data_IF_817365863451
#
_entry.id   IF_817365863451
#
_cell.length_a   1.000
_cell.length_b   1.000
_cell.length_c   1.000
_cell.angle_alpha   90.00
_cell.angle_beta   90.00
_cell.angle_gamma   90.00
#
_symmetry.space_group_name_H-M   'P 1'
#
loop_
_entity.id
_entity.type
_entity.pdbx_description
1 polymer ?
#
# COMPACT_ATOMS: atom_id res chain seq x y z
N UNK A 1 -23.32 14.85 -35.20
CA UNK A 1 -23.00 15.96 -33.98
C UNK A 1 -22.05 17.07 -35.09
N UNK A 2 -22.76 18.31 -34.50
CA UNK A 2 -22.22 19.65 -35.26
C UNK A 2 -20.69 19.69 -34.61
N UNK A 3 -19.67 19.71 -34.59
CA UNK A 3 -18.71 19.86 -33.74
C UNK A 3 -18.36 21.98 -33.84
N UNK A 4 -17.82 22.16 -32.69
CA UNK A 4 -17.48 23.44 -32.57
C UNK A 4 -16.09 23.99 -33.25
N UNK A 5 -16.55 24.95 -34.64
CA UNK A 5 -14.81 24.75 -35.42
C UNK A 5 -14.08 25.31 -34.36
N UNK A 6 -14.49 26.39 -33.15
CA UNK A 6 -12.96 27.12 -32.65
C UNK A 6 -12.26 25.73 -31.76
N UNK A 7 -13.14 24.90 -31.43
CA UNK A 7 -12.78 23.40 -31.02
C UNK A 7 -11.64 22.80 -31.44
N UNK A 8 -12.65 22.86 -32.80
CA UNK A 8 -11.77 21.78 -33.77
C UNK A 8 -10.50 22.32 -34.47
N UNK A 9 -10.36 24.15 -34.50
CA UNK A 9 -9.05 24.97 -34.74
C UNK A 9 -8.25 24.88 -33.64
N UNK A 10 -8.70 24.89 -32.65
CA UNK A 10 -7.50 24.62 -31.01
C UNK A 10 -7.06 22.78 -31.15
N UNK A 11 -7.72 21.78 -31.35
CA UNK A 11 -6.85 20.72 -31.76
C UNK A 11 -6.73 20.15 -33.30
N UNK A 12 -6.30 21.23 -33.66
CA UNK A 12 -5.71 20.94 -35.22
C UNK A 12 -4.23 21.66 -35.11
N UNK A 13 -4.16 22.84 -33.42
CA UNK A 13 -2.97 23.74 -33.34
C UNK A 13 -1.97 23.10 -32.50
N UNK A 14 -2.60 21.69 -31.65
CA UNK A 14 -1.57 20.56 -30.75
C UNK A 14 -0.61 19.92 -31.84
N UNK A 15 0.23 20.15 -32.21
CA UNK A 15 0.99 18.89 -32.89
C UNK A 15 0.96 17.78 -31.97
N UNK A 16 0.72 17.02 -33.41
CA UNK A 16 0.62 14.99 -32.96
C UNK A 16 1.39 14.86 -32.27
N UNK A 17 1.29 14.26 -31.30
CA UNK A 17 2.62 12.99 -30.76
C UNK A 17 3.53 12.42 -31.36
N UNK A 18 5.06 12.61 -31.35
CA UNK A 18 5.71 12.18 -32.05
C UNK A 18 5.65 10.82 -32.43
N UNK A 19 5.21 10.09 -33.62
CA UNK A 19 5.65 8.81 -33.76
C UNK A 19 6.72 8.14 -33.78
N UNK A 20 7.05 7.23 -32.16
CA UNK A 20 8.14 6.53 -32.34
C UNK A 20 8.19 5.18 -32.91
N UNK A 21 7.30 4.60 -33.66
CA UNK A 21 7.37 3.49 -34.42
C UNK A 21 8.47 3.29 -35.02
N UNK A 22 9.16 3.98 -36.16
CA UNK A 22 10.21 3.52 -37.05
C UNK A 22 11.81 3.87 -35.53
N UNK A 23 11.23 4.22 -34.58
CA UNK A 23 12.64 4.25 -33.40
C UNK A 23 12.11 2.66 -32.98
N UNK A 24 11.58 2.15 -32.44
CA UNK A 24 10.81 1.62 -31.93
C UNK A 24 11.13 -0.23 -33.01
N UNK A 25 10.96 -0.11 -34.11
CA UNK A 25 11.01 -0.76 -35.31
C UNK A 25 12.54 -1.30 -34.98
N UNK A 26 13.44 0.00 -35.15
CA UNK A 26 14.78 -0.56 -35.23
C UNK A 26 15.58 -0.74 -33.60
N UNK A 27 14.54 -0.26 -32.54
CA UNK A 27 15.18 -1.39 -31.27
C UNK A 27 14.76 -2.59 -30.74
N UNK A 28 14.01 -3.03 -31.32
CA UNK A 28 13.51 -4.73 -31.68
C UNK A 28 14.32 -5.15 -31.96
N UNK A 29 14.88 -4.71 -33.76
CA UNK A 29 15.93 -5.56 -34.20
C UNK A 29 17.24 -5.31 -33.92
N UNK A 30 17.57 -4.41 -33.05
CA UNK A 30 18.94 -4.02 -32.13
C UNK A 30 18.36 -4.73 -31.15
N UNK A 31 17.79 -5.28 -30.33
CA UNK A 31 17.36 -5.69 -28.95
C UNK A 31 17.33 -7.51 -28.67
N UNK A 32 17.07 -7.97 -29.82
CA UNK A 32 16.61 -9.05 -29.85
C UNK A 32 17.54 -10.32 -29.27
N UNK A 33 18.84 -10.40 -29.55
CA UNK A 33 19.71 -11.39 -29.11
C UNK A 33 20.56 -10.29 -27.67
N UNK A 34 20.31 -9.51 -27.31
CA UNK A 34 20.89 -8.58 -25.98
C UNK A 34 19.77 -8.65 -24.61
N UNK A 35 20.66 -9.19 -23.72
CA UNK A 35 20.14 -9.37 -22.77
C UNK A 35 20.21 -8.23 -21.56
N UNK A 36 19.34 -7.71 -21.03
CA UNK A 36 18.69 -6.90 -20.55
C UNK A 36 19.84 -6.73 -18.95
N UNK A 37 19.93 -7.56 -18.51
CA UNK A 37 21.41 -8.05 -17.50
C UNK A 37 22.60 -7.48 -17.94
N UNK A 38 22.78 -7.33 -19.15
CA UNK A 38 24.02 -7.00 -20.10
C UNK A 38 24.46 -5.50 -20.29
N UNK A 39 22.89 -4.71 -20.47
CA UNK A 39 22.50 -3.44 -20.41
C UNK A 39 22.74 -2.85 -19.58
N UNK A 40 22.25 -3.52 -17.81
CA UNK A 40 22.30 -2.44 -16.52
C UNK A 40 24.16 -2.62 -16.50
N UNK A 41 25.29 -3.09 -17.09
CA UNK A 41 26.57 -2.67 -16.61
C UNK A 41 26.61 -1.54 -18.12
N UNK A 42 25.86 -0.59 -18.28
CA UNK A 42 26.33 0.18 -19.23
C UNK A 42 25.61 1.26 -18.58
N UNK A 43 25.85 2.99 -18.28
CA UNK A 43 25.38 3.85 -17.60
C UNK A 43 23.92 4.31 -18.10
N UNK A 44 24.12 4.03 -19.59
CA UNK A 44 22.54 4.37 -19.87
C UNK A 44 21.34 3.46 -19.90
N UNK A 45 21.99 1.60 -19.73
CA UNK A 45 20.69 0.61 -19.41
C UNK A 45 20.34 1.05 -17.88
N UNK A 46 21.65 1.71 -17.23
CA UNK A 46 21.00 1.94 -16.13
C UNK A 46 20.08 3.25 -15.75
N UNK A 47 19.86 3.75 -16.56
CA UNK A 47 19.13 5.39 -16.58
C UNK A 47 17.53 4.48 -17.23
N UNK A 48 17.81 4.13 -18.69
CA UNK A 48 16.77 3.53 -18.39
C UNK A 48 15.96 2.85 -17.42
N UNK A 49 16.45 1.66 -17.17
CA UNK A 49 16.30 0.95 -16.04
C UNK A 49 15.40 1.63 -14.83
N UNK A 50 16.20 2.94 -14.35
CA UNK A 50 15.72 3.62 -13.07
C UNK A 50 14.70 4.73 -13.90
N UNK A 51 14.50 4.81 -15.12
CA UNK A 51 13.26 5.73 -15.45
C UNK A 51 11.87 4.94 -15.71
N UNK A 52 12.02 3.40 -16.35
CA UNK A 52 11.29 2.19 -16.16
C UNK A 52 9.93 2.17 -14.83
N UNK A 53 11.05 1.91 -13.82
CA UNK A 53 11.04 1.91 -12.34
C UNK A 53 9.99 3.48 -11.94
N UNK A 54 10.80 4.11 -12.23
CA UNK A 54 10.04 5.81 -11.93
C UNK A 54 8.58 6.16 -12.29
N UNK A 55 8.56 5.55 -13.69
CA UNK A 55 7.36 5.74 -14.22
C UNK A 55 6.12 4.65 -14.38
N UNK A 56 6.70 2.94 -13.94
CA UNK A 56 5.80 2.34 -13.91
C UNK A 56 5.34 2.19 -12.39
N UNK A 57 6.14 2.64 -10.92
CA UNK A 57 5.63 2.61 -10.15
C UNK A 57 4.60 4.10 -9.26
N UNK A 58 4.66 5.18 -10.42
CA UNK A 58 4.46 6.10 -10.83
C UNK A 58 2.30 6.19 -11.30
N UNK A 59 2.49 5.03 -11.48
CA UNK A 59 1.02 4.86 -12.59
C UNK A 59 0.04 5.29 -11.76
N UNK A 60 -0.94 5.53 -12.81
CA UNK A 60 -2.07 6.03 -12.40
C UNK A 60 -3.14 4.85 -12.72
N UNK A 61 -4.20 4.86 -11.92
CA UNK A 61 -5.42 3.54 -11.81
C UNK A 61 -5.41 3.55 -13.30
N UNK A 62 -5.44 2.74 -13.84
CA UNK A 62 -5.89 1.64 -14.73
C UNK A 62 -5.51 2.63 -16.32
N UNK A 63 -3.86 2.27 -16.02
CA UNK A 63 -3.05 2.61 -16.86
C UNK A 63 -1.69 1.39 -17.35
N UNK A 64 -2.02 0.49 -16.19
CA UNK A 64 -0.91 -0.63 -16.32
C UNK A 64 -0.26 -0.42 -14.83
N UNK A 65 -0.25 -1.56 -13.65
CA UNK A 65 0.34 -1.58 -12.57
C UNK A 65 1.96 -1.92 -13.07
N UNK A 66 2.84 -2.24 -11.61
CA UNK A 66 3.62 -3.18 -11.75
C UNK A 66 3.29 -5.23 -12.01
N UNK A 67 2.32 -4.67 -11.49
CA UNK A 67 1.73 -6.85 -11.42
C UNK A 67 1.38 -7.28 -12.96
N UNK A 68 0.68 -6.14 -13.95
CA UNK A 68 0.33 -5.86 -15.11
C UNK A 68 1.54 -6.13 -16.10
N UNK A 69 2.81 -5.23 -15.44
CA UNK A 69 3.98 -5.25 -16.09
C UNK A 69 4.72 -6.48 -15.56
N UNK A 70 4.61 -6.87 -14.55
CA UNK A 70 4.93 -8.26 -14.64
C UNK A 70 4.53 -9.56 -14.56
N UNK A 71 3.51 -9.88 -15.50
CA UNK A 71 2.66 -10.77 -15.81
C UNK A 71 3.10 -10.69 -17.13
N UNK A 72 3.14 -9.05 -18.02
CA UNK A 72 3.74 -9.45 -19.58
C UNK A 72 5.05 -9.62 -19.68
N UNK A 73 5.74 -9.08 -18.37
CA UNK A 73 7.59 -10.17 -18.35
C UNK A 73 7.42 -11.44 -18.32
N UNK A 74 6.57 -12.17 -17.90
CA UNK A 74 6.29 -13.70 -17.33
C UNK A 74 7.26 -13.90 -16.04
N UNK A 75 6.83 -13.00 -14.96
CA UNK A 75 6.99 -12.72 -14.19
C UNK A 75 6.11 -13.90 -13.01
N UNK A 76 6.42 -14.61 -12.44
CA UNK A 76 5.41 -16.28 -12.21
C UNK A 76 4.44 -15.18 -11.05
N UNK A 77 3.31 -15.78 -10.45
CA UNK A 77 2.61 -14.76 -9.67
C UNK A 77 2.64 -15.26 -7.89
N UNK A 78 3.22 -16.46 -7.77
CA UNK A 78 4.09 -16.22 -6.70
C UNK A 78 5.29 -15.44 -6.30
N UNK A 79 6.49 -15.14 -7.14
CA UNK A 79 7.26 -13.92 -7.14
C UNK A 79 6.70 -12.63 -7.23
N UNK A 80 5.44 -12.54 -7.96
CA UNK A 80 5.01 -11.29 -7.66
C UNK A 80 4.49 -10.97 -6.07
N UNK A 81 3.80 -11.90 -5.90
CA UNK A 81 3.85 -12.14 -4.38
C UNK A 81 4.46 -11.98 -3.52
N UNK A 82 6.04 -12.73 -3.59
CA UNK A 82 7.20 -11.80 -3.23
C UNK A 82 7.68 -10.60 -2.40
N UNK A 83 7.30 -10.14 -4.18
CA UNK A 83 7.74 -8.59 -4.34
C UNK A 83 6.80 -7.83 -3.70
N UNK A 84 5.65 -8.11 -3.56
CA UNK A 84 4.90 -7.13 -3.06
C UNK A 84 4.63 -6.98 -1.53
N UNK A 85 5.08 -8.22 -0.96
CA UNK A 85 5.27 -7.81 0.27
C UNK A 85 7.25 -7.91 1.04
N UNK A 86 7.88 -7.48 -0.16
CA UNK A 86 9.24 -7.48 -0.04
C UNK A 86 10.17 -6.36 -0.59
N UNK A 87 9.20 -5.64 -1.28
CA UNK A 87 9.51 -3.87 -2.28
C UNK A 87 10.38 -3.02 -1.64
N UNK A 88 11.48 -2.41 -1.36
CA UNK A 88 12.23 -1.59 -0.68
C UNK A 88 12.27 0.07 -1.11
N UNK A 89 13.00 0.71 -1.15
CA UNK A 89 12.94 2.22 -1.39
C UNK A 89 13.47 2.22 -2.95
N UNK A 90 13.13 1.08 -3.54
CA UNK A 90 13.83 1.03 -4.92
C UNK A 90 11.88 0.73 -5.64
N UNK A 91 11.05 0.53 -4.80
CA UNK A 91 10.25 0.24 -5.62
C UNK A 91 9.86 -0.98 -5.76
N UNK A 92 8.67 -2.01 -6.22
CA UNK A 92 8.01 -2.93 -6.91
C UNK A 92 8.53 -2.99 -8.29
N UNK A 93 8.94 -2.17 -9.10
CA UNK A 93 9.09 -2.54 -10.80
C UNK A 93 10.56 -2.51 -10.43
N UNK A 94 11.56 -1.91 -9.49
CA UNK A 94 12.69 -2.17 -9.87
C UNK A 94 12.62 -4.41 -9.33
N UNK A 95 12.28 -4.56 -8.30
CA UNK A 95 12.15 -5.94 -7.97
C UNK A 95 11.64 -6.84 -9.04
N UNK A 96 10.60 -5.64 -10.13
CA UNK A 96 9.99 -6.72 -11.00
C UNK A 96 11.33 -7.16 -11.89
N UNK A 97 12.27 -6.14 -12.83
CA UNK A 97 13.02 -6.12 -13.48
C UNK A 97 14.41 -6.98 -13.07
N UNK A 98 14.09 -7.01 -11.71
CA UNK A 98 15.28 -7.89 -11.02
C UNK A 98 15.19 -9.62 -11.44
N UNK A 99 13.55 -9.76 -11.23
CA UNK A 99 13.61 -11.40 -11.42
C UNK A 99 13.27 -11.74 -12.67
N UNK A 100 12.95 -10.49 -13.58
CA UNK A 100 13.25 -10.47 -14.77
C UNK A 100 14.25 -10.84 -15.64
N UNK A 101 15.74 -11.00 -15.18
CA UNK A 101 16.84 -11.18 -15.32
C UNK A 101 16.71 -12.59 -14.91
N UNK A 102 16.04 -13.00 -13.62
CA UNK A 102 16.55 -14.37 -13.86
C UNK A 102 15.24 -15.51 -15.33
N UNK A 103 15.02 -14.60 -16.03
CA UNK A 103 14.22 -15.30 -17.11
C UNK A 103 15.16 -15.81 -18.37
N UNK A 104 14.40 -17.00 -19.05
CA UNK A 104 15.96 -17.09 -20.07
C UNK A 104 15.92 -16.12 -21.13
N UNK A 105 14.21 -15.32 -21.35
CA UNK A 105 13.87 -14.61 -22.69
C UNK A 105 14.02 -13.27 -22.53
N UNK A 106 15.22 -12.95 -21.19
CA UNK A 106 15.26 -11.58 -20.36
C UNK A 106 15.94 -10.66 -21.57
N UNK A 107 15.30 -10.23 -23.10
CA UNK A 107 15.96 -9.26 -24.04
C UNK A 107 15.45 -7.99 -23.51
N UNK A 108 16.11 -6.90 -24.31
CA UNK A 108 15.74 -6.25 -24.39
C UNK A 108 14.46 -6.07 -25.12
N UNK A 109 14.15 -6.72 -26.52
CA UNK A 109 13.29 -6.47 -27.29
C UNK A 109 11.52 -6.96 -26.80
N UNK A 110 12.11 -7.99 -26.06
CA UNK A 110 10.56 -8.63 -25.09
C UNK A 110 10.23 -7.41 -24.15
N UNK A 111 11.46 -7.00 -23.45
CA UNK A 111 10.93 -5.82 -22.47
C UNK A 111 10.57 -4.34 -23.36
N UNK A 112 10.58 -4.18 -24.22
CA UNK A 112 10.58 -3.28 -24.74
C UNK A 112 8.84 -3.78 -25.56
N UNK A 113 8.80 -5.21 -26.29
CA UNK A 113 7.35 -5.58 -26.42
C UNK A 113 6.22 -5.68 -25.67
N UNK A 114 6.67 -6.01 -23.77
CA UNK A 114 5.74 -5.72 -22.56
C UNK A 114 5.58 -4.17 -22.41
N UNK A 115 6.30 -3.42 -22.65
CA UNK A 115 5.94 -2.05 -22.34
C UNK A 115 5.21 -1.49 -23.30
N UNK A 116 5.12 -2.07 -24.36
CA UNK A 116 3.99 -1.60 -25.61
C UNK A 116 2.90 -2.24 -25.57
N UNK A 117 2.71 -3.67 -25.02
CA UNK A 117 1.28 -4.21 -25.26
C UNK A 117 0.42 -3.33 -23.86
N UNK A 118 0.92 -2.83 -23.04
CA UNK A 118 0.61 -2.47 -21.85
C UNK A 118 0.23 -0.82 -22.27
N UNK A 119 0.40 -0.47 -23.50
CA UNK A 119 0.08 1.06 -24.10
C UNK A 119 1.01 2.02 -23.62
N UNK A 120 2.26 1.39 -22.83
CA UNK A 120 3.39 2.62 -22.52
C UNK A 120 4.05 3.20 -22.88
N UNK A 121 3.95 4.20 -24.82
CA UNK A 121 4.43 4.61 -25.40
C UNK A 121 5.16 5.74 -24.88
N UNK A 122 4.48 6.79 -23.65
CA UNK A 122 5.46 7.75 -22.53
C UNK A 122 6.87 6.94 -21.96
N UNK A 123 6.59 5.86 -21.70
CA UNK A 123 7.70 5.19 -21.16
C UNK A 123 8.75 4.97 -22.24
N UNK A 124 8.44 4.55 -23.35
CA UNK A 124 9.30 4.45 -24.52
C UNK A 124 9.85 5.14 -25.13
N UNK A 125 9.00 6.47 -25.41
CA UNK A 125 9.46 7.92 -25.19
C UNK A 125 10.75 8.57 -24.79
N UNK A 126 10.70 7.90 -23.32
CA UNK A 126 10.91 8.68 -22.14
C UNK A 126 12.58 7.63 -22.24
N UNK A 127 12.96 6.61 -22.72
CA UNK A 127 14.08 6.03 -22.63
C UNK A 127 14.70 5.77 -23.85
N UNK A 128 13.93 6.44 -24.87
CA UNK A 128 14.44 6.71 -26.39
C UNK A 128 15.87 7.00 -26.07
N UNK A 129 16.54 8.29 -25.52
CA UNK A 129 17.58 8.16 -25.83
C UNK A 129 18.83 7.74 -25.23
N UNK A 130 18.43 6.57 -24.33
CA UNK A 130 19.70 5.82 -23.22
C UNK A 130 19.49 4.60 -24.35
N UNK A 131 18.44 3.98 -24.89
CA UNK A 131 18.07 3.23 -25.83
C UNK A 131 19.31 3.79 -26.93
N UNK A 132 19.42 4.58 -27.71
CA UNK A 132 20.30 4.77 -28.80
C UNK A 132 21.69 5.09 -28.36
N UNK A 133 21.81 5.59 -27.57
CA UNK A 133 23.21 5.31 -26.52
C UNK A 133 23.90 4.37 -26.48
N UNK A 134 22.79 3.43 -25.32
CA UNK A 134 23.02 2.17 -25.70
C UNK A 134 23.52 0.59 -26.67
N UNK A 135 22.60 1.55 -27.36
CA UNK A 135 22.80 0.76 -29.06
C UNK A 135 24.33 1.04 -29.00
N UNK A 136 24.91 2.02 -30.00
CA UNK A 136 25.88 2.82 -30.13
C UNK A 136 27.28 2.20 -29.37
N UNK A 137 26.71 2.33 -27.99
CA UNK A 137 28.51 1.87 -27.22
C UNK A 137 27.90 0.08 -27.28
N UNK A 138 27.39 -0.72 -27.26
CA UNK A 138 26.66 -1.98 -27.71
C UNK A 138 27.65 -2.52 -28.86
N UNK A 139 27.25 -1.79 -30.27
CA UNK A 139 27.64 -2.40 -31.44
C UNK A 139 29.42 -1.73 -31.84
N UNK A 140 29.47 -0.97 -30.84
CA UNK A 140 31.01 -0.34 -30.51
C UNK A 140 32.07 -1.35 -30.57
N UNK A 141 31.35 -2.37 -29.54
CA UNK A 141 32.29 -3.59 -28.77
C UNK A 141 32.82 -2.93 -27.57
N UNK A 142 32.53 -2.05 -27.25
CA UNK A 142 32.81 -1.40 -25.86
C UNK A 142 32.81 -2.20 -24.28
N UNK A 143 33.20 -2.32 -23.93
CA UNK A 143 33.20 -3.13 -22.61
C UNK A 143 32.45 -2.09 -22.00
N UNK A 144 31.57 -3.06 -20.51
CA UNK A 144 30.33 -2.25 -19.42
C UNK A 144 31.89 -1.76 -18.48
N UNK A 145 31.73 -0.34 -18.34
CA UNK A 145 32.46 0.31 -17.36
C UNK A 145 31.87 -0.01 -16.26
N UNK A 146 33.02 -0.25 -14.58
CA UNK A 146 32.05 -0.19 -13.51
C UNK A 146 31.56 1.23 -13.30
N UNK A 147 30.13 0.71 -12.83
CA UNK A 147 29.18 2.37 -12.29
C UNK A 147 29.86 2.71 -11.19
N UNK A 148 30.81 3.74 -11.09
CA UNK A 148 31.60 3.97 -9.64
C UNK A 148 30.57 4.28 -8.58
N UNK A 149 30.37 4.28 -7.38
CA UNK A 149 29.79 4.86 -6.75
C UNK A 149 29.47 5.93 -6.67
N UNK A 150 30.48 7.24 -6.87
CA UNK A 150 30.34 8.28 -6.68
C UNK A 150 29.57 9.17 -8.03
N UNK A 151 29.47 8.59 -9.24
CA UNK A 151 28.36 8.53 -10.50
C UNK A 151 26.93 8.41 -10.10
N UNK A 152 26.27 8.10 -9.25
CA UNK A 152 25.21 8.40 -8.37
C UNK A 152 24.57 9.72 -8.74
N UNK A 153 23.92 10.61 -9.37
CA UNK A 153 23.56 11.92 -9.14
C UNK A 153 22.83 11.52 -7.44
N UNK A 154 23.90 12.88 -6.86
CA UNK A 154 23.46 13.11 -5.31
C UNK A 154 21.99 14.07 -5.34
N UNK A 155 20.93 12.76 -4.76
CA UNK A 155 19.62 13.77 -4.34
C UNK A 155 19.97 14.86 -3.73
N UNK A 156 19.90 15.81 -4.50
CA UNK A 156 20.03 17.23 -3.63
C UNK A 156 19.20 17.53 -2.77
N UNK A 157 19.04 16.89 -1.38
CA UNK A 157 18.29 17.60 -0.41
C UNK A 157 19.51 17.05 0.68
N UNK A 158 20.42 17.78 0.94
CA UNK A 158 20.92 17.64 1.89
C UNK A 158 20.60 17.70 3.39
N UNK A 159 20.50 15.93 4.04
CA UNK A 159 20.72 16.18 5.44
C UNK A 159 21.70 14.45 5.67
N UNK A 160 21.83 14.55 6.66
CA UNK A 160 23.08 13.34 7.07
C UNK A 160 22.76 12.56 8.19
N UNK A 161 23.02 11.35 7.64
CA UNK A 161 22.89 10.10 8.55
C UNK A 161 23.04 8.46 8.19
N UNK A 162 24.84 8.90 8.25
CA UNK A 162 25.70 7.80 8.31
C UNK A 162 25.08 5.83 7.79
N UNK A 163 25.19 5.87 6.46
CA UNK A 163 25.92 4.39 5.98
C UNK A 163 25.65 2.95 6.55
N UNK A 164 24.72 2.23 5.66
CA UNK A 164 25.45 0.98 5.49
C UNK A 164 24.52 -0.04 3.99
N UNK A 165 25.35 0.01 3.55
CA UNK A 165 25.48 -0.11 1.81
C UNK A 165 26.02 -1.98 2.19
N UNK A 166 25.18 -2.26 1.63
CA UNK A 166 25.51 -3.69 1.25
C UNK A 166 25.73 -3.04 -0.44
N UNK A 167 27.56 -4.12 -0.34
CA UNK A 167 27.59 -3.94 -2.30
C UNK A 167 27.37 -4.79 -2.99
N UNK A 168 26.50 -4.82 -3.95
CA UNK A 168 25.61 -5.53 -5.18
C UNK A 168 27.81 -6.20 -5.71
N UNK A 169 27.88 -7.64 -4.95
CA UNK A 169 28.56 -8.40 -6.13
C UNK A 169 28.13 -9.60 -6.72
N UNK A 170 28.46 -8.89 -8.22
CA UNK A 170 27.97 -9.53 -9.33
C UNK A 170 28.71 -9.95 -10.93
N UNK A 171 30.49 -10.66 -9.87
CA UNK A 171 31.06 -11.38 -10.72
C UNK A 171 31.62 -12.31 -10.49
N UNK A 172 31.03 -13.43 -10.81
CA UNK A 172 31.69 -15.05 -10.61
C UNK A 172 31.08 -15.94 -11.69
N UNK A 173 31.99 -16.33 -12.93
CA UNK A 173 31.52 -17.04 -13.90
C UNK A 173 32.48 -18.41 -13.49
N UNK A 174 31.72 -19.44 -12.63
CA UNK A 174 32.37 -20.56 -12.20
C UNK A 174 31.71 -22.18 -12.00
N UNK A 175 32.28 -22.86 -12.81
CA UNK A 175 31.80 -24.30 -13.33
C UNK A 175 30.95 -24.89 -12.45
N UNK A 176 29.73 -25.59 -12.65
CA UNK A 176 29.13 -26.57 -11.83
C UNK A 176 29.78 -27.85 -11.43
N UNK A 177 29.60 -28.33 -10.01
CA UNK A 177 29.92 -29.69 -9.99
C UNK A 177 28.51 -30.10 -8.97
N UNK A 178 28.11 -31.49 -9.09
CA UNK A 178 26.81 -31.66 -9.06
C UNK A 178 27.04 -32.74 -7.98
N UNK A 179 25.84 -32.58 -6.55
CA UNK A 179 25.97 -34.04 -5.51
C UNK A 179 24.16 -33.32 -4.99
N UNK A 180 23.80 -34.95 -4.92
CA UNK A 180 22.70 -35.02 -5.08
C UNK A 180 21.70 -34.78 -3.49
N UNK A 181 20.36 -34.26 -3.45
CA UNK A 181 20.20 -34.02 -2.18
C UNK A 181 19.58 -34.89 -1.69
N UNK A 182 19.29 -35.71 -1.01
CA UNK A 182 18.44 -37.52 -1.09
C UNK A 182 16.99 -36.50 -0.06
N UNK A 183 15.99 -37.10 -0.41
CA UNK A 183 14.63 -36.80 -0.33
C UNK A 183 13.84 -37.37 0.88
N UNK A 184 13.69 -36.97 2.30
CA UNK A 184 13.66 -37.20 3.37
C UNK A 184 11.56 -37.56 3.40
N UNK A 185 11.13 -38.13 2.99
CA UNK A 185 9.29 -37.97 3.00
C UNK A 185 9.03 -38.04 4.71
N UNK A 186 8.28 -36.74 5.20
CA UNK A 186 7.49 -36.78 5.79
C UNK A 186 6.23 -37.14 6.05
N UNK A 187 5.81 -38.46 6.71
CA UNK A 187 4.65 -38.98 6.63
C UNK A 187 3.60 -38.74 7.75
N UNK A 188 2.82 -38.65 7.84
CA UNK A 188 1.85 -38.55 8.83
C UNK A 188 1.71 -39.41 9.61
N UNK A 189 1.14 -39.69 10.65
CA UNK A 189 0.45 -40.83 11.88
C UNK A 189 -0.47 -40.10 12.65
N UNK A 190 -1.30 -40.62 12.97
CA UNK A 190 -2.65 -40.45 13.39
C UNK A 190 -2.45 -40.63 15.38
N UNK A 191 -3.17 -39.94 15.77
CA UNK A 191 -2.67 -40.20 17.43
C UNK A 191 -3.72 -41.03 17.80
N UNK A 192 -3.44 -41.64 19.19
CA UNK A 192 -4.52 -42.30 19.77
C UNK A 192 -5.37 -41.43 20.72
N UNK A 193 -6.70 -41.89 20.86
CA UNK A 193 -7.28 -41.58 22.06
C UNK A 193 -7.45 -42.20 23.40
N UNK A 194 -7.37 -41.07 24.80
CA UNK A 194 -7.89 -42.01 25.64
C UNK A 194 -8.64 -40.71 26.42
N UNK A 195 -9.73 -41.16 27.16
CA UNK A 195 -10.41 -40.35 27.97
C UNK A 195 -10.49 -40.90 29.99
N UNK A 196 -10.87 -40.00 30.36
CA UNK A 196 -11.09 -40.36 32.20
C UNK A 196 -10.45 -40.82 33.07
N UNK A 197 -10.76 -40.26 34.34
CA UNK A 197 -11.60 -39.15 34.95
C UNK A 197 -10.45 -38.46 35.43
N UNK A 198 -10.65 -37.73 36.59
CA UNK A 198 -11.55 -38.04 37.57
C UNK A 198 -11.48 -36.67 38.90
N UNK A 199 -11.36 -36.73 40.04
CA UNK A 199 -11.77 -35.01 40.82
C UNK A 199 -10.15 -34.66 41.44
N UNK A 200 -10.33 -33.62 41.55
CA UNK A 200 -10.43 -32.18 42.86
C UNK A 200 -10.17 -31.29 42.42
N UNK A 201 -11.36 -30.02 43.46
CA UNK A 201 -11.11 -28.76 42.78
C UNK A 201 -10.12 -28.10 43.83
N UNK A 202 -10.19 -26.24 43.79
CA UNK A 202 -10.41 -25.07 44.49
C UNK A 202 -11.50 -24.12 44.01
N UNK A 203 -11.94 -23.33 45.30
CA UNK A 203 -13.15 -23.02 45.15
C UNK A 203 -13.30 -21.24 45.05
N UNK A 204 -14.00 -20.56 44.74
CA UNK A 204 -14.55 -19.39 44.93
C UNK A 204 -13.53 -18.10 45.62
N UNK A 205 -13.78 -16.81 44.50
CA UNK A 205 -13.61 -15.61 44.16
C UNK A 205 -14.91 -15.32 43.02
N UNK A 206 -15.80 -15.12 43.52
CA UNK A 206 -17.25 -14.41 42.73
C UNK A 206 -16.89 -12.97 42.82
N UNK A 207 -18.00 -12.01 42.33
CA UNK A 207 -18.81 -10.68 42.48
C UNK A 207 -17.40 -9.42 42.17
N UNK A 208 -18.37 -8.42 41.34
CA UNK A 208 -19.89 -8.57 40.60
C UNK A 208 -19.71 -7.57 40.07
N UNK A 209 -21.15 -7.55 39.13
CA UNK A 209 -22.58 -6.98 38.69
C UNK A 209 -22.06 -5.99 37.44
N UNK A 210 -22.80 -5.88 36.20
CA UNK A 210 -24.34 -6.28 36.15
C UNK A 210 -24.63 -6.22 34.87
N UNK A 211 -25.27 -7.85 34.55
CA UNK A 211 -26.19 -7.65 33.47
C UNK A 211 -27.59 -8.88 33.56
N UNK A 212 -28.73 -8.36 34.17
CA UNK A 212 -29.55 -8.79 34.16
C UNK A 212 -31.18 -8.16 33.67
N UNK A 213 -31.55 -7.98 32.41
CA UNK A 213 -32.93 -8.65 32.64
C UNK A 213 -33.43 -9.08 31.32
N UNK A 214 -33.86 -10.41 30.74
CA UNK A 214 -34.15 -11.25 29.92
C UNK A 214 -34.75 -13.00 30.14
N UNK A 215 -36.24 -13.00 30.59
CA UNK A 215 -36.85 -13.95 30.68
C UNK A 215 -37.01 -14.89 29.70
N UNK A 216 -36.73 -15.87 29.57
CA UNK A 216 -37.87 -16.82 28.42
C UNK A 216 -39.24 -16.90 28.93
N UNK A 217 -39.55 -16.92 27.25
CA UNK A 217 -41.33 -17.57 27.45
C UNK A 217 -40.79 -17.96 25.90
N UNK A 218 -41.38 -19.12 25.57
CA UNK A 218 -41.92 -19.61 23.91
C UNK A 218 -42.84 -19.99 23.70
N UNK A 219 -43.45 -19.21 22.69
CA UNK A 219 -45.06 -18.68 22.13
C UNK A 219 -44.58 -18.70 20.10
N UNK A 220 -45.53 -18.96 19.54
CA UNK A 220 -45.75 -18.46 18.02
C UNK A 220 -46.23 -17.08 17.90
N UNK A 221 -45.08 -16.37 18.09
CA UNK A 221 -45.42 -15.15 16.92
C UNK A 221 -44.88 -14.84 15.63
N UNK A 222 -45.10 -13.58 14.91
CA UNK A 222 -45.27 -13.58 13.72
C UNK A 222 -44.04 -13.13 13.58
N UNK A 223 -42.93 -12.62 12.48
CA UNK A 223 -41.65 -12.15 12.43
C UNK A 223 -41.78 -10.92 12.07
N UNK A 224 -42.63 -10.20 13.21
CA UNK A 224 -42.04 -8.53 13.26
C UNK A 224 -40.76 -8.40 12.67
N UNK A 225 -40.35 -7.19 11.72
CA UNK A 225 -39.22 -6.78 11.84
C UNK A 225 -39.08 -5.75 12.88
N UNK A 226 -38.15 -6.17 13.85
CA UNK A 226 -37.47 -5.21 15.00
C UNK A 226 -36.32 -4.61 13.98
N UNK A 227 -37.14 -3.03 14.19
CA UNK A 227 -36.56 -1.93 13.45
C UNK A 227 -35.26 -1.74 14.14
N UNK A 228 -34.08 -1.72 13.71
CA UNK A 228 -32.76 -1.58 13.81
C UNK A 228 -32.96 -0.28 14.49
N UNK A 229 -31.70 -0.34 16.17
CA UNK A 229 -31.32 0.16 16.51
C UNK A 229 -30.35 1.16 15.39
N UNK A 230 -30.52 2.58 14.63
CA UNK A 230 -29.35 3.10 13.96
C UNK A 230 -28.50 2.97 14.73
N UNK A 231 -27.21 2.44 14.16
CA UNK A 231 -26.18 2.31 14.85
C UNK A 231 -24.91 2.52 14.00
N UNK A 232 -23.78 3.40 14.48
CA UNK A 232 -22.81 3.92 13.32
C UNK A 232 -20.95 3.45 13.92
N UNK A 233 -20.39 2.78 13.17
CA UNK A 233 -18.98 2.36 14.01
C UNK A 233 -18.34 3.03 13.20
N UNK A 234 -16.87 3.57 14.24
CA UNK A 234 -15.92 4.03 14.41
C UNK A 234 -14.65 2.95 14.32
N UNK A 235 -13.76 3.23 13.27
CA UNK A 235 -12.33 2.60 13.07
C UNK A 235 -11.33 4.05 13.65
N UNK A 236 -10.58 3.95 15.01
CA UNK A 236 -9.88 4.63 15.54
C UNK A 236 -8.15 4.01 14.79
N UNK A 237 -7.38 4.87 14.35
CA UNK A 237 -6.04 4.54 14.04
C UNK A 237 -5.30 5.65 15.01
N UNK A 238 -4.21 5.38 15.62
CA UNK A 238 -3.16 5.77 16.47
C UNK A 238 -1.47 5.71 16.19
N UNK A 239 -0.83 5.81 16.57
CA UNK A 239 0.50 6.29 16.93
C UNK A 239 0.59 5.70 18.48
N UNK A 240 1.82 5.00 18.87
CA UNK A 240 2.22 4.86 20.33
C UNK A 240 2.18 6.06 20.91
N UNK A 241 2.52 7.44 20.81
CA UNK A 241 2.29 8.89 21.23
C UNK A 241 0.95 9.13 21.41
N UNK A 242 0.06 8.44 20.75
CA UNK A 242 -1.21 8.99 20.12
C UNK A 242 -2.14 8.19 21.09
N UNK A 243 -1.78 6.53 21.79
CA UNK A 243 -2.61 5.69 22.55
C UNK A 243 -3.57 6.30 23.65
N UNK A 244 -2.94 6.98 24.51
CA UNK A 244 -3.44 7.47 25.61
C UNK A 244 -4.53 8.43 25.52
N UNK A 245 -4.65 9.17 24.00
CA UNK A 245 -5.43 9.90 23.20
C UNK A 245 -6.68 9.79 22.79
N UNK A 246 -6.15 8.59 21.94
CA UNK A 246 -7.18 7.57 21.39
C UNK A 246 -7.81 7.02 22.61
N UNK A 247 -7.63 6.81 23.37
CA UNK A 247 -8.24 5.91 24.40
C UNK A 247 -9.14 6.42 25.69
N UNK A 248 -9.16 8.28 25.71
CA UNK A 248 -10.14 9.37 25.90
C UNK A 248 -11.05 9.45 24.73
N UNK A 249 -10.59 10.24 23.46
CA UNK A 249 -11.71 9.71 22.08
C UNK A 249 -12.49 8.83 22.29
N UNK A 250 -11.90 7.38 22.25
CA UNK A 250 -12.90 6.29 22.29
C UNK A 250 -14.26 6.24 23.69
N UNK A 251 -13.50 6.94 25.09
CA UNK A 251 -14.54 7.00 26.02
C UNK A 251 -15.56 7.54 25.46
N UNK A 252 -15.12 9.16 25.22
CA UNK A 252 -16.17 10.07 24.89
C UNK A 252 -16.89 9.95 23.53
N UNK A 253 -16.38 9.04 22.26
CA UNK A 253 -17.15 8.84 21.39
C UNK A 253 -17.73 7.24 21.80
N UNK A 254 -18.04 6.46 22.56
CA UNK A 254 -18.64 5.68 23.45
C UNK A 254 -20.07 6.30 24.27
N UNK A 255 -19.51 7.25 24.85
CA UNK A 255 -20.66 7.71 25.33
C UNK A 255 -21.98 8.16 25.13
N UNK A 256 -22.92 7.48 25.14
CA UNK A 256 -24.46 7.93 25.14
C UNK A 256 -24.72 9.30 24.80
N UNK A 257 -25.48 9.89 24.37
CA UNK A 257 -26.27 11.02 23.94
C UNK A 257 -27.57 10.56 23.92
N UNK A 258 -28.61 11.42 24.22
CA UNK A 258 -29.65 11.28 24.01
C UNK A 258 -30.37 11.91 22.85
N UNK A 259 -31.47 10.79 22.50
CA UNK A 259 -31.90 11.25 20.80
C UNK A 259 -31.13 10.55 19.60
N UNK A 260 -29.48 10.40 19.76
CA UNK A 260 -29.06 10.06 18.80
C UNK A 260 -28.53 8.46 19.08
N UNK A 261 -28.43 7.94 17.39
CA UNK A 261 -27.85 6.54 17.49
C UNK A 261 -26.44 6.30 18.35
N UNK A 262 -26.31 5.23 18.87
CA UNK A 262 -25.09 4.72 19.60
C UNK A 262 -23.87 4.62 18.56
N UNK A 263 -22.40 5.24 19.00
CA UNK A 263 -21.27 5.11 18.47
C UNK A 263 -20.66 4.37 18.50
N UNK A 264 -20.38 2.91 17.95
CA UNK A 264 -19.72 1.86 17.80
C UNK A 264 -18.29 2.13 17.53
N UNK A 265 -17.18 1.93 18.55
CA UNK A 265 -15.48 2.45 18.70
C UNK A 265 -14.91 0.95 18.60
N UNK A 266 -13.97 0.98 17.10
CA UNK A 266 -12.64 -0.10 17.84
C UNK A 266 -11.68 0.70 17.04
N UNK A 267 -10.52 -0.40 18.19
CA UNK A 267 -9.13 -0.21 18.03
C UNK A 267 -8.40 -1.09 17.51
N UNK A 268 -7.45 -1.25 17.10
CA UNK A 268 -6.61 -2.48 16.89
C UNK A 268 -6.12 -3.33 17.98
N UNK A 269 -5.90 -2.58 19.05
CA UNK A 269 -5.52 -3.09 20.61
C UNK A 269 -6.09 -3.83 21.33
N UNK A 270 -7.56 -3.21 21.39
CA UNK A 270 -8.99 -3.70 22.05
C UNK A 270 -9.42 -5.10 21.52
N UNK A 271 -8.55 -5.43 20.28
CA UNK A 271 -8.81 -6.80 19.58
C UNK A 271 -7.77 -7.34 18.86
N UNK A 272 -6.53 -7.28 19.75
CA UNK A 272 -5.36 -7.87 19.68
C UNK A 272 -5.38 -9.56 19.43
N UNK A 273 -6.30 -10.02 20.20
CA UNK A 273 -6.24 -11.85 19.99
C UNK A 273 -7.16 -12.30 18.92
N UNK A 274 -7.41 -11.46 18.17
CA UNK A 274 -7.99 -12.17 17.03
C UNK A 274 -6.62 -11.19 15.76
N UNK A 275 -6.23 -10.06 15.90
CA UNK A 275 -5.35 -10.06 15.03
C UNK A 275 -4.08 -10.30 15.35
N UNK A 276 -4.09 -11.38 15.98
CA UNK A 276 -2.50 -12.37 16.27
C UNK A 276 -2.85 -13.63 15.27
N UNK A 277 -3.69 -13.78 14.57
CA UNK A 277 -4.12 -15.03 13.70
C UNK A 277 -4.41 -14.64 11.96
N UNK A 278 -5.23 -13.73 12.04
CA UNK A 278 -5.06 -12.70 10.44
C UNK A 278 -5.27 -11.50 10.97
N UNK A 279 -3.67 -10.76 10.86
CA UNK A 279 -4.20 -8.73 10.99
C UNK A 279 -4.47 -8.73 9.58
N UNK A 280 -4.19 -8.72 8.60
CA UNK A 280 -4.94 -8.39 6.80
C UNK A 280 -6.15 -8.53 7.14
N UNK A 281 -6.55 -10.22 7.02
CA UNK A 281 -7.99 -10.21 6.54
C UNK A 281 -8.53 -9.52 7.77
N UNK A 282 -8.43 -9.55 8.75
CA UNK A 282 -9.44 -8.63 10.05
C UNK A 282 -9.34 -7.31 9.98
N UNK A 283 -8.15 -6.23 9.73
CA UNK A 283 -8.29 -5.15 9.29
C UNK A 283 -9.06 -4.72 7.89
N UNK A 284 -8.92 -5.46 7.19
CA UNK A 284 -9.20 -5.46 5.77
C UNK A 284 -10.96 -5.29 5.88
N UNK A 285 -11.09 -6.46 6.81
CA UNK A 285 -13.06 -6.44 7.32
C UNK A 285 -13.73 -4.95 7.89
N UNK A 286 -12.57 -5.01 8.98
CA UNK A 286 -12.79 -3.32 10.25
C UNK A 286 -13.09 -2.43 9.06
N UNK A 287 -12.07 -2.13 7.55
CA UNK A 287 -11.92 -1.13 7.42
C UNK A 287 -12.94 -0.68 6.20
N UNK A 288 -13.53 -2.01 6.27
CA UNK A 288 -14.56 -1.94 4.90
C UNK A 288 -16.14 -1.88 5.72
N UNK A 289 -16.45 -2.58 6.91
CA UNK A 289 -17.47 -2.56 7.90
C UNK A 289 -17.93 -1.16 9.06
N UNK A 290 -17.04 -0.66 8.63
CA UNK A 290 -17.21 0.70 9.57
C UNK A 290 -18.19 1.98 8.77
N UNK A 291 -18.84 2.78 10.16
CA UNK A 291 -19.11 3.79 8.83
C UNK A 291 -18.09 4.92 8.49
N UNK A 292 -16.97 5.37 9.47
CA UNK A 292 -16.37 6.00 9.61
C UNK A 292 -14.92 5.54 9.88
N UNK A 293 -13.68 6.69 9.72
CA UNK A 293 -12.71 6.23 10.20
C UNK A 293 -11.93 7.61 10.89
N UNK A 294 -11.36 7.30 11.76
CA UNK A 294 -10.66 8.46 12.32
C UNK A 294 -9.40 8.50 12.81
N UNK A 295 -8.45 9.18 12.03
CA UNK A 295 -6.88 9.03 12.67
C UNK A 295 -7.00 9.94 13.73
N UNK A 296 -6.39 9.75 14.63
CA UNK A 296 -5.63 10.99 15.64
C UNK A 296 -4.55 10.98 14.90
N UNK A 297 -4.49 12.27 14.18
CA UNK A 297 -2.95 13.05 14.12
C UNK A 297 -1.97 13.46 15.27
N UNK A 298 -0.68 12.65 15.66
CA UNK A 298 0.07 12.91 16.14
C UNK A 298 1.56 13.09 15.84
N UNK A 299 2.49 13.27 16.46
CA UNK A 299 3.77 13.59 15.43
C UNK A 299 4.40 12.18 14.97
N UNK A 300 4.54 11.54 15.95
CA UNK A 300 4.82 9.86 15.31
C UNK A 300 3.61 9.47 14.50
N UNK A 301 2.44 9.25 14.45
CA UNK A 301 1.61 9.16 13.15
C UNK A 301 1.52 9.68 12.33
N UNK A 302 1.88 11.25 12.17
CA UNK A 302 2.49 11.67 10.88
C UNK A 302 3.65 11.38 10.12
N UNK A 303 4.68 10.71 10.75
CA UNK A 303 5.96 10.28 10.45
C UNK A 303 5.86 8.84 10.22
N UNK A 304 4.87 7.91 10.52
CA UNK A 304 4.53 6.55 10.39
C UNK A 304 4.32 6.91 8.76
N UNK A 305 3.02 7.64 8.28
CA UNK A 305 2.37 7.59 7.17
C UNK A 305 3.49 8.57 5.96
N UNK A 306 4.42 9.05 6.51
CA UNK A 306 5.48 9.68 5.28
C UNK A 306 5.63 8.71 4.81
N UNK A 307 6.54 8.88 3.12
CA UNK A 307 7.12 8.16 2.52
C UNK A 307 7.92 7.74 2.45
N UNK A 308 9.19 8.60 3.46
CA UNK A 308 10.49 8.33 3.93
C UNK A 308 10.41 7.00 5.05
N UNK A 309 8.98 7.25 5.73
CA UNK A 309 9.19 6.07 7.02
C UNK A 309 9.82 4.96 6.81
N UNK A 310 10.29 4.34 7.67
CA UNK A 310 11.01 2.74 7.74
C UNK A 310 10.78 1.95 9.01
N UNK A 311 9.39 1.32 8.76
CA UNK A 311 8.77 0.84 10.19
C UNK A 311 9.72 -0.50 10.22
N UNK A 312 10.33 -0.59 11.33
CA UNK A 312 11.04 -1.39 12.47
C UNK A 312 9.66 -2.41 13.11
N UNK A 313 9.10 -3.49 12.49
CA UNK A 313 7.43 -4.22 12.39
C UNK A 313 8.20 -4.38 13.73
N UNK A 314 9.24 -5.11 14.95
CA UNK A 314 9.22 -5.54 16.07
C UNK A 314 9.84 -4.36 17.03
N UNK A 315 9.41 -3.24 16.59
CA UNK A 315 9.48 -1.95 18.32
C UNK A 315 8.21 -1.25 18.64
N UNK A 316 7.60 -2.00 18.12
CA UNK A 316 5.84 -1.53 18.27
C UNK A 316 4.67 -2.13 19.16
N UNK A 317 4.86 -1.61 20.25
CA UNK A 317 4.21 -2.19 21.55
C UNK A 317 2.40 -2.14 21.23
N UNK A 318 1.65 -1.41 20.34
CA UNK A 318 0.68 -1.87 19.99
C UNK A 318 0.11 -2.04 18.57
N UNK A 319 -1.09 -2.98 18.50
CA UNK A 319 -1.35 -2.82 17.09
C UNK A 319 -1.69 -1.74 15.98
N UNK A 320 -2.38 -0.74 16.76
CA UNK A 320 -2.79 0.68 16.20
C UNK A 320 -1.70 1.26 15.61
N UNK A 321 -0.66 1.54 15.72
CA UNK A 321 1.04 1.75 15.97
C UNK A 321 1.13 0.96 14.79
N UNK A 322 1.07 0.03 14.94
CA UNK A 322 2.06 -0.99 13.92
C UNK A 322 1.09 -0.97 12.30
N UNK A 323 -0.10 -0.89 12.34
CA UNK A 323 -0.82 -0.93 11.33
C UNK A 323 -1.63 0.49 10.66
N UNK A 324 -0.34 1.86 11.42
CA UNK A 324 -1.22 3.07 10.77
C UNK A 324 -0.95 3.19 9.85
N UNK A 325 0.15 2.71 8.65
CA UNK A 325 0.37 2.49 7.28
C UNK A 325 -0.20 1.66 6.78
N UNK A 326 -0.89 1.04 6.75
CA UNK A 326 -1.92 -0.08 6.52
C UNK A 326 -3.12 0.87 6.35
N UNK A 327 -3.80 1.20 7.19
CA UNK A 327 -4.96 1.84 7.52
C UNK A 327 -4.96 3.16 6.65
N UNK A 328 -3.53 3.48 6.62
CA UNK A 328 -3.72 4.73 5.54
C UNK A 328 -3.19 5.22 4.30
N UNK A 329 -2.84 3.70 3.96
CA UNK A 329 -2.92 3.43 2.42
C UNK A 329 -3.93 2.69 2.22
N UNK A 330 -4.85 2.13 2.69
CA UNK A 330 -6.40 1.67 2.39
C UNK A 330 -7.39 3.25 2.18
N UNK A 331 -7.22 4.31 2.82
CA UNK A 331 -7.74 5.27 3.19
C UNK A 331 -7.48 5.79 2.14
N UNK A 332 -6.27 5.89 1.57
CA UNK A 332 -5.93 6.64 0.24
C UNK A 332 -6.22 6.00 -1.09
N UNK A 333 -7.07 4.78 -0.86
CA UNK A 333 -7.22 4.27 -2.25
C UNK A 333 -8.39 3.74 -1.84
N UNK A 334 -9.21 3.98 -1.07
CA UNK A 334 -10.94 4.34 -1.08
C UNK A 334 -10.93 5.76 -1.66
N UNK A 335 -10.36 7.10 -1.57
CA UNK A 335 -10.70 8.05 -1.37
C UNK A 335 -10.41 8.15 -2.96
N UNK A 336 -9.28 7.77 -3.79
CA UNK A 336 -8.91 7.43 -4.99
C UNK A 336 -10.43 7.08 -5.98
N UNK A 337 -10.60 5.63 -5.33
CA UNK A 337 -11.87 4.88 -5.96
C UNK A 337 -13.08 5.17 -5.87
N UNK A 338 -13.09 6.12 -4.75
CA UNK A 338 -14.28 7.52 -4.72
C UNK A 338 -14.50 8.69 -5.97
N UNK A 339 -13.18 9.14 -6.57
CA UNK A 339 -13.42 9.94 -7.20
C UNK A 339 -12.67 11.26 -6.50
N UNK A 340 -11.67 10.73 -5.23
CA UNK A 340 -11.39 11.86 -4.58
C UNK A 340 -12.25 12.66 -4.23
N UNK A 341 -13.02 11.81 -3.34
CA UNK A 341 -14.19 11.93 -2.13
C UNK A 341 -14.37 11.80 -1.25
N UNK A 342 -14.23 12.40 0.16
CA UNK A 342 -13.82 12.06 1.32
C UNK A 342 -14.66 11.84 2.13
N UNK A 343 -15.69 10.74 2.00
CA UNK A 343 -16.97 10.21 2.71
C UNK A 343 -16.93 9.52 4.31
N UNK A 344 -15.75 9.32 4.60
CA UNK A 344 -15.56 8.22 6.31
C UNK A 344 -14.50 8.73 6.84
N UNK A 345 -13.51 9.69 6.26
CA UNK A 345 -12.39 10.18 6.81
C UNK A 345 -12.65 11.34 7.87
N UNK A 346 -12.22 11.20 9.25
CA UNK A 346 -12.64 12.41 9.81
C UNK A 346 -11.48 12.17 10.82
N UNK A 347 -10.47 13.22 10.71
CA UNK A 347 -9.20 13.27 11.31
C UNK A 347 -9.44 14.22 12.88
N UNK A 348 -9.02 13.37 13.70
CA UNK A 348 -8.90 14.94 15.33
C UNK A 348 -7.02 14.52 14.88
N UNK A 349 -6.67 16.33 15.84
CA UNK A 349 -5.45 16.16 16.17
C UNK A 349 -5.06 16.99 17.13
N UNK A 350 -3.97 16.27 17.69
CA UNK A 350 -3.70 17.09 18.91
C UNK A 350 -3.36 18.21 18.68
N UNK A 351 -3.53 19.37 20.12
CA UNK A 351 -3.32 20.20 19.96
C UNK A 351 -1.92 21.00 20.17
N UNK A 352 -0.93 20.00 20.32
CA UNK A 352 0.37 19.88 20.12
C UNK A 352 0.83 20.81 18.98
N UNK A 353 0.49 20.11 17.59
CA UNK A 353 0.67 20.42 16.82
C UNK A 353 0.36 20.89 15.72
N UNK A 354 -0.50 21.54 15.91
CA UNK A 354 -1.50 22.75 15.36
C UNK A 354 -0.14 23.51 15.15
N UNK A 355 0.64 24.29 15.78
CA UNK A 355 2.18 25.09 15.75
C UNK A 355 3.02 24.69 14.51
N UNK A 356 2.52 23.65 13.70
CA UNK A 356 3.54 22.87 13.11
C UNK A 356 3.19 22.21 11.61
N UNK A 357 1.62 22.37 11.97
CA UNK A 357 0.80 21.71 10.69
C UNK A 357 1.60 21.98 9.35
N UNK A 358 1.45 23.58 8.81
CA UNK A 358 2.23 24.17 7.98
C UNK A 358 3.25 23.24 7.19
N UNK A 359 4.49 22.63 8.07
CA UNK A 359 5.44 22.22 7.82
C UNK A 359 5.54 20.78 6.87
N UNK A 360 4.31 20.11 7.42
CA UNK A 360 4.48 18.37 7.58
C UNK A 360 3.69 17.72 6.02
N UNK A 361 4.52 17.68 4.94
CA UNK A 361 4.17 17.68 4.09
C UNK A 361 2.62 16.76 3.70
N UNK A 362 2.80 15.66 4.69
CA UNK A 362 1.48 14.93 4.64
C UNK A 362 0.01 15.39 5.15
N UNK A 363 0.18 16.65 5.79
CA UNK A 363 -0.84 17.51 5.58
C UNK A 363 -1.59 18.00 4.71
N UNK A 364 -0.85 18.11 3.19
CA UNK A 364 -1.41 18.50 2.38
C UNK A 364 -2.24 16.98 1.38
N UNK A 365 -2.53 16.09 1.93
CA UNK A 365 -3.30 15.01 1.39
C UNK A 365 -5.06 15.34 1.53
N UNK A 366 -5.69 15.57 0.86
CA UNK A 366 -7.03 15.72 0.84
C UNK A 366 -8.20 15.05 1.94
N UNK A 367 -7.35 13.78 2.11
CA UNK A 367 -8.28 12.98 3.43
C UNK A 367 -8.08 13.27 4.80
N UNK A 368 -7.48 14.65 4.82
CA UNK A 368 -6.81 14.84 6.29
C UNK A 368 -7.51 16.54 6.38
N UNK A 369 -7.69 17.39 4.92
CA UNK A 369 -8.39 18.74 5.48
C UNK A 369 -9.34 18.92 6.32
N UNK A 370 -10.28 17.83 6.18
CA UNK A 370 -11.73 18.21 6.89
C UNK A 370 -11.61 17.96 8.89
N UNK A 371 -10.18 18.20 9.22
CA UNK A 371 -9.73 17.48 10.89
C UNK A 371 -10.23 18.26 12.16
N UNK A 372 -10.40 17.79 12.84
CA UNK A 372 -11.14 18.65 14.03
C UNK A 372 -10.24 18.68 15.64
N UNK A 373 -9.92 19.36 16.02
CA UNK A 373 -9.24 19.64 17.48
C UNK A 373 -9.94 17.93 18.02
N UNK A 374 -8.85 17.40 18.89
CA UNK A 374 -9.82 16.52 20.04
C UNK A 374 -10.32 17.21 20.99
N UNK A 375 -10.55 18.50 21.66
CA UNK A 375 -11.06 18.94 22.23
C UNK A 375 -12.72 18.90 21.71
N UNK A 376 -12.68 19.33 19.80
CA UNK A 376 -14.27 18.82 19.22
C UNK A 376 -14.89 17.74 19.06
N UNK A 377 -13.88 16.47 20.17
CA UNK A 377 -14.81 15.01 19.51
C UNK A 377 -15.84 15.21 19.58
N UNK A 378 -17.04 15.36 20.70
CA UNK A 378 -18.10 14.95 20.99
C UNK A 378 -19.38 16.17 20.08
N UNK A 379 -18.70 17.09 19.33
CA UNK A 379 -19.14 17.50 17.97
C UNK A 379 -18.83 16.81 17.06
N UNK A 380 -18.23 16.73 16.59
CA UNK A 380 -17.43 15.83 15.55
C UNK A 380 -18.22 14.47 15.74
N UNK A 381 -18.72 13.61 17.08
CA UNK A 381 -19.33 12.47 17.16
C UNK A 381 -21.25 12.75 16.92
N UNK A 382 -20.99 13.89 17.64
CA UNK A 382 -22.88 14.27 17.59
C UNK A 382 -22.85 15.11 15.85
N UNK A 383 -21.89 14.93 14.65
CA UNK A 383 -22.18 15.14 13.42
C UNK A 383 -22.49 13.93 12.58
N UNK A 384 -20.93 12.67 13.01
CA UNK A 384 -21.21 11.26 12.53
C UNK A 384 -22.47 10.94 12.91
N UNK A 385 -22.67 10.89 13.75
CA UNK A 385 -24.82 10.33 14.18
C UNK A 385 -25.54 10.90 13.53
N UNK A 386 -24.94 12.26 13.11
CA UNK A 386 -26.75 13.03 11.93
C UNK A 386 -27.13 11.82 10.94
N UNK A 387 -27.68 12.00 10.27
CA UNK A 387 -28.56 11.09 9.10
C UNK A 387 -27.96 12.12 8.05
N UNK A 388 -27.28 11.53 6.66
CA UNK A 388 -26.55 13.00 5.78
C UNK A 388 -27.81 13.70 5.10
N UNK A 389 -27.58 15.18 4.97
CA UNK A 389 -28.35 15.85 4.51
C UNK A 389 -29.27 14.73 3.28
N UNK A 390 -30.10 14.77 2.57
CA UNK A 390 -31.28 14.57 1.64
C UNK A 390 -30.30 15.17 0.23
N UNK A 391 -29.65 14.68 -0.34
CA UNK A 391 -29.64 15.15 -1.87
C UNK A 391 -30.66 16.09 -2.73
N UNK A 392 -30.70 17.03 -3.30
CA UNK A 392 -31.74 17.14 -3.61
C UNK A 392 -31.89 16.43 -5.32
N UNK A 393 -32.76 15.70 -5.54
CA UNK A 393 -33.04 15.06 -6.67
C UNK A 393 -32.83 16.07 -7.82
N UNK A 394 -31.84 15.28 -8.73
CA UNK A 394 -31.22 16.01 -9.92
C UNK A 394 -31.85 15.26 -10.83
#
# INVERSE_FOLDING_TARGET
MKTNPKLDALRSSVPSPPDITPMYERWLKSGENVLWARCLGYKPGWRANKSICRYIDASNPGQGDWKDFASELGVHHIDMKRIENTYGREGPTCRVLEEYLNIKEATVSHLLQSLRKLGREDILFSISPYLDELFQLYNSGYPPLPIEPDETPEDNNSDSGVSSVRSISMFSTGQAESRPVESVPLQLKAAPETKKDEENGCKDLIENNDFEDAKSCDSKGEIEEKKGVDFKVVLLTYANDGRDLAKDVAKRFRKHRPGLPRLGVVTLEENEEFLCVDPWGIIQKWFFEVDYIVPILTEEYLERISSHFVQSIDSDNCFDARYVRLIYTMMCNEFMQRGCLNYRVRPLMSNEILAKIDQRASMKNPIFMAWKKVDDCDALAGNMLKPAPRSPAF
#
